data_IF_128827279086
#
_entry.id   IF_128827279086
#
_cell.length_a   1.000
_cell.length_b   1.000
_cell.length_c   1.000
_cell.angle_alpha   90.00
_cell.angle_beta   90.00
_cell.angle_gamma   90.00
#
_symmetry.space_group_name_H-M   'P 1'
#
loop_
_entity.id
_entity.type
_entity.pdbx_description
1 polymer ?
#
# COMPACT_ATOMS: atom_id res chain seq x y z
N UNK A 1 9.47 -2.21 -6.26
CA UNK A 1 10.85 -2.77 -5.40
C UNK A 1 11.51 -1.48 -5.65
N UNK A 2 12.49 -2.04 -4.36
CA UNK A 2 13.29 -0.25 -4.52
C UNK A 2 14.80 -0.32 -3.94
N UNK A 3 15.77 -0.01 -4.69
CA UNK A 3 17.41 -0.72 -3.99
C UNK A 3 17.44 -0.06 -2.52
N UNK A 4 17.91 -0.74 -1.86
CA UNK A 4 18.53 -0.15 -0.20
C UNK A 4 20.11 0.43 -0.76
N UNK A 5 20.00 1.55 -0.30
CA UNK A 5 21.10 2.63 0.03
C UNK A 5 21.46 3.29 1.43
N UNK A 6 22.92 3.34 1.27
CA UNK A 6 23.00 4.27 2.28
C UNK A 6 22.77 5.80 2.79
N UNK A 7 22.24 6.47 4.30
CA UNK A 7 22.00 7.69 3.92
C UNK A 7 20.46 8.09 3.77
N UNK A 8 19.89 7.33 3.71
CA UNK A 8 18.61 7.46 4.19
C UNK A 8 17.93 6.65 4.77
N UNK A 9 16.41 7.33 5.44
CA UNK A 9 16.13 7.06 6.24
C UNK A 9 15.14 5.43 5.49
N UNK A 10 14.65 4.29 5.91
CA UNK A 10 13.83 2.99 5.58
C UNK A 10 11.94 3.45 6.32
N UNK A 11 11.44 3.62 5.22
CA UNK A 11 10.03 4.45 5.70
C UNK A 11 9.63 3.06 4.70
N UNK A 12 8.39 2.64 5.57
CA UNK A 12 7.76 1.23 5.00
C UNK A 12 5.80 1.12 5.44
N UNK A 13 4.69 1.31 4.96
CA UNK A 13 3.86 1.49 5.83
C UNK A 13 3.56 2.50 6.12
N UNK A 14 4.27 4.33 6.42
CA UNK A 14 4.72 4.97 6.78
C UNK A 14 4.99 5.18 8.44
N UNK A 15 5.54 4.11 8.47
CA UNK A 15 6.70 3.86 9.68
C UNK A 15 7.97 3.93 8.79
N UNK A 16 8.70 4.80 9.88
CA UNK A 16 10.11 4.72 10.43
C UNK A 16 10.59 3.73 11.02
N UNK A 17 11.29 2.93 9.83
CA UNK A 17 11.80 1.41 10.45
C UNK A 17 13.38 1.39 10.83
N UNK A 18 13.92 1.24 12.04
CA UNK A 18 15.39 1.52 12.33
C UNK A 18 15.94 0.11 11.67
N UNK A 19 17.15 1.16 10.78
CA UNK A 19 17.90 0.53 9.91
C UNK A 19 18.79 1.00 9.75
N UNK A 20 20.32 0.83 9.04
CA UNK A 20 20.81 1.41 8.59
C UNK A 20 21.13 2.01 7.24
N UNK A 21 20.19 1.35 6.41
CA UNK A 21 20.03 1.57 4.88
C UNK A 21 18.57 2.08 4.56
N UNK A 22 18.19 3.04 3.75
CA UNK A 22 17.01 3.16 3.41
C UNK A 22 16.92 2.93 1.84
N UNK A 23 15.25 3.29 1.25
CA UNK A 23 14.81 2.73 0.20
C UNK A 23 14.95 3.96 -1.19
N UNK A 24 16.24 3.40 -2.23
CA UNK A 24 15.81 4.62 -3.15
C UNK A 24 14.59 4.90 -3.77
N UNK A 25 14.82 6.15 -4.05
CA UNK A 25 13.56 6.37 -4.57
C UNK A 25 13.09 8.00 -4.93
N UNK A 26 12.16 8.70 -5.57
CA UNK A 26 11.88 10.20 -5.82
C UNK A 26 10.89 10.75 -4.57
N UNK A 27 10.58 10.00 -4.21
CA UNK A 27 9.59 9.86 -3.09
C UNK A 27 10.39 9.68 -1.62
N UNK A 28 9.55 9.22 -0.34
CA UNK A 28 9.78 8.54 0.48
C UNK A 28 10.66 7.35 0.03
N UNK A 29 9.98 6.61 -0.63
CA UNK A 29 10.50 4.90 -1.44
C UNK A 29 10.08 4.17 -0.64
N UNK A 30 8.89 4.78 0.35
CA UNK A 30 7.95 3.70 1.00
C UNK A 30 7.19 2.56 -0.28
N UNK A 31 8.01 1.54 -0.06
CA UNK A 31 7.60 0.31 -1.51
C UNK A 31 6.70 -0.28 -0.84
N UNK A 32 5.88 -0.52 0.24
CA UNK A 32 4.96 -1.14 0.68
C UNK A 32 3.66 -0.21 0.28
N UNK A 33 3.74 0.74 0.42
CA UNK A 33 2.59 2.05 0.22
C UNK A 33 2.42 2.12 -1.22
N UNK A 34 3.57 1.91 -2.12
CA UNK A 34 3.43 1.61 -3.73
C UNK A 34 3.03 0.65 -3.91
N UNK A 35 3.27 -0.57 -3.66
CA UNK A 35 2.54 -1.81 -3.92
C UNK A 35 1.09 -1.33 -3.42
N UNK A 36 0.21 -0.79 -3.15
CA UNK A 36 -0.94 -1.19 -2.53
C UNK A 36 -1.64 0.36 -3.24
N UNK A 37 -1.08 1.22 -3.35
CA UNK A 37 -1.54 2.24 -4.86
C UNK A 37 -1.34 1.48 -6.26
N UNK A 38 -0.63 1.34 -6.28
CA UNK A 38 -0.70 0.42 -7.84
C UNK A 38 -2.03 -0.95 -7.58
N UNK A 39 -1.82 -1.85 -6.30
CA UNK A 39 -3.09 -2.77 -6.28
C UNK A 39 -4.18 -1.93 -6.39
N UNK A 40 -5.19 -0.54 -5.81
CA UNK A 40 -6.23 0.17 -5.70
C UNK A 40 -6.42 0.73 -7.00
N UNK A 41 -5.48 1.50 -7.49
CA UNK A 41 -5.23 2.22 -9.21
C UNK A 41 -5.79 0.28 -10.17
N UNK A 42 -5.27 0.07 -9.67
CA UNK A 42 -5.65 -2.18 -10.87
C UNK A 42 -7.02 -2.48 -10.25
N UNK A 43 -7.60 -2.33 -9.18
CA UNK A 43 -8.75 -2.84 -8.74
C UNK A 43 -9.84 -1.77 -9.60
N UNK A 44 -9.69 -0.41 -9.42
CA UNK A 44 -10.25 0.42 -10.14
C UNK A 44 -10.71 0.57 -11.43
N UNK A 45 -9.33 -0.08 -11.94
CA UNK A 45 -9.40 0.16 -13.70
C UNK A 45 -8.79 1.33 -13.89
N UNK A 46 -7.91 1.96 -13.13
CA UNK A 46 -7.32 2.96 -13.08
C UNK A 46 -5.94 3.44 -13.92
N UNK A 47 -5.58 2.18 -14.06
CA UNK A 47 -3.88 2.26 -14.47
C UNK A 47 -2.67 2.17 -13.28
N UNK A 48 -1.85 2.73 -13.33
CA UNK A 48 -0.78 2.96 -11.93
C UNK A 48 -0.47 3.95 -11.91
N UNK A 49 0.64 4.01 -10.58
CA UNK A 49 0.98 5.35 -10.02
C UNK A 49 1.75 6.01 -10.61
N UNK A 50 2.56 5.39 -11.77
CA UNK A 50 3.15 6.14 -13.13
C UNK A 50 2.46 7.34 -13.95
N UNK A 51 1.28 6.73 -14.25
CA UNK A 51 0.58 7.32 -14.91
C UNK A 51 0.13 8.39 -14.02
N UNK A 52 -0.41 8.70 -12.98
CA UNK A 52 -0.91 9.50 -12.22
C UNK A 52 0.03 10.45 -11.60
N UNK A 53 1.00 10.11 -11.34
CA UNK A 53 2.08 10.43 -10.29
C UNK A 53 3.22 10.95 -11.31
N UNK A 54 3.58 10.38 -12.23
CA UNK A 54 4.95 10.45 -13.21
C UNK A 54 5.91 10.12 -12.26
N UNK A 55 7.10 9.51 -12.78
CA UNK A 55 8.75 9.45 -12.84
C UNK A 55 8.90 11.08 -12.63
N UNK A 56 10.30 11.44 -11.84
CA UNK A 56 10.94 12.16 -11.78
C UNK A 56 10.34 13.92 -12.04
N UNK A 57 9.62 13.59 -11.43
CA UNK A 57 8.41 15.20 -11.35
C UNK A 57 9.17 15.67 -9.63
N UNK A 58 9.60 17.01 -10.16
CA UNK A 58 9.77 18.00 -8.86
C UNK A 58 9.11 17.99 -7.59
N UNK A 59 8.18 17.91 -8.22
CA UNK A 59 6.92 18.21 -7.17
C UNK A 59 6.38 16.44 -6.36
N UNK A 60 7.01 15.70 -6.74
CA UNK A 60 7.17 14.44 -6.09
C UNK A 60 8.49 14.12 -5.41
N UNK A 61 9.45 14.88 -5.24
CA UNK A 61 10.43 15.20 -4.51
C UNK A 61 10.41 14.24 -3.30
N UNK A 62 10.42 13.93 -2.84
CA UNK A 62 10.47 13.74 -0.95
C UNK A 62 9.31 13.46 -0.41
N UNK A 63 8.54 13.67 -1.09
CA UNK A 63 6.89 13.76 -0.57
C UNK A 63 6.68 12.32 -0.14
N UNK A 64 5.72 12.29 0.77
CA UNK A 64 5.30 11.27 1.64
C UNK A 64 4.71 10.02 0.75
N UNK A 65 4.52 9.11 0.63
CA UNK A 65 3.99 7.99 -0.30
C UNK A 65 2.29 7.89 0.79
N UNK A 66 2.13 8.36 1.92
CA UNK A 66 0.70 8.03 2.44
C UNK A 66 0.06 9.50 2.00
N UNK A 67 0.50 10.75 1.32
CA UNK A 67 -0.13 11.76 0.81
C UNK A 67 -0.45 11.18 -0.65
N UNK A 68 0.27 10.13 -1.12
CA UNK A 68 -0.06 10.00 -2.59
C UNK A 68 -1.20 8.89 -2.35
N UNK A 69 -1.15 7.91 -1.09
CA UNK A 69 -2.18 7.01 -0.85
C UNK A 69 -3.48 7.60 -0.71
N UNK A 70 -3.36 8.93 0.08
CA UNK A 70 -4.81 9.76 0.06
C UNK A 70 -5.47 9.96 -0.98
N UNK A 71 -4.53 10.85 -1.72
CA UNK A 71 -5.03 11.13 -3.66
C UNK A 71 -5.46 9.99 -4.40
N UNK A 72 -4.72 8.97 -4.23
CA UNK A 72 -5.23 7.64 -4.85
C UNK A 72 -6.63 7.06 -4.35
N UNK A 73 -6.58 7.09 -2.80
CA UNK A 73 -7.80 6.73 -2.30
C UNK A 73 -9.18 7.90 -2.78
N UNK A 74 -9.12 9.23 -2.94
CA UNK A 74 -9.74 10.37 -3.37
C UNK A 74 -10.38 9.78 -4.77
N UNK A 75 -9.27 9.91 -5.35
CA UNK A 75 -9.57 9.16 -6.80
C UNK A 75 -10.35 7.79 -6.97
N UNK A 76 -9.98 7.04 -6.55
CA UNK A 76 -11.05 5.69 -6.87
C UNK A 76 -12.54 6.10 -6.57
N UNK A 77 -12.48 7.06 -5.05
CA UNK A 77 -14.15 7.44 -4.34
C UNK A 77 -14.50 8.38 -5.76
N UNK A 78 -13.79 9.44 -6.63
CA UNK A 78 -14.91 9.98 -7.56
C UNK A 78 -15.00 9.11 -8.47
N UNK A 79 -14.67 7.95 -8.84
CA UNK A 79 -14.91 7.05 -10.15
C UNK A 79 -16.00 5.80 -9.41
N UNK A 80 -16.65 6.32 -8.34
CA UNK A 80 -17.59 5.48 -7.69
C UNK A 80 -17.20 4.26 -6.80
N UNK A 81 -16.09 4.06 -6.51
CA UNK A 81 -15.93 3.22 -5.72
C UNK A 81 -14.73 3.76 -4.14
N UNK A 82 -14.99 3.13 -3.46
CA UNK A 82 -14.00 2.67 -2.09
C UNK A 82 -13.29 1.25 -1.97
N UNK A 83 -11.93 1.11 -1.22
CA UNK A 83 -11.40 0.41 -0.75
C UNK A 83 -12.22 -0.58 -0.03
N UNK A 84 -12.23 -2.01 -0.14
CA UNK A 84 -12.87 -2.84 0.68
C UNK A 84 -11.90 -3.80 1.71
N UNK A 85 -10.55 -4.63 1.07
CA UNK A 85 -9.28 -4.80 1.96
C UNK A 85 -8.14 -4.99 1.01
N UNK A 86 -7.53 -4.95 1.47
CA UNK A 86 -5.62 -4.90 0.49
C UNK A 86 -4.94 -6.42 1.86
N UNK A 87 -4.37 -7.18 0.84
CA UNK A 87 -3.53 -8.14 1.49
C UNK A 87 -2.68 -7.45 0.86
N UNK A 88 -0.71 -7.39 1.38
CA UNK A 88 0.15 -6.93 1.09
C UNK A 88 1.41 -8.18 2.15
N UNK A 89 2.53 -8.07 1.04
CA UNK A 89 3.74 -9.21 1.46
C UNK A 89 4.76 -8.67 1.22
N UNK A 90 5.56 -7.97 2.40
CA UNK A 90 6.81 -7.52 1.98
C UNK A 90 8.17 -8.95 1.75
N UNK A 91 8.59 -8.76 1.15
CA UNK A 91 9.87 -9.46 0.99
C UNK A 91 11.65 -8.77 1.05
N UNK A 92 11.91 -8.83 2.29
CA UNK A 92 13.19 -8.61 2.97
C UNK A 92 13.77 -9.52 3.61
N UNK A 93 15.02 -9.22 3.48
CA UNK A 93 15.82 -10.30 4.20
C UNK A 93 16.33 -9.40 5.72
N UNK A 94 16.71 -8.40 5.40
CA UNK A 94 16.72 -7.40 6.65
C UNK A 94 15.99 -6.27 6.98
N UNK A 95 15.45 -5.18 7.71
CA UNK A 95 15.33 -5.70 9.06
C UNK A 95 14.23 -6.67 9.01
N UNK A 96 14.11 -6.92 10.76
CA UNK A 96 12.89 -7.93 10.83
C UNK A 96 11.79 -6.58 11.38
N UNK A 97 10.79 -6.90 10.27
CA UNK A 97 9.53 -5.80 9.83
C UNK A 97 8.24 -6.19 10.75
N UNK A 98 8.46 -7.63 11.22
CA UNK A 98 7.09 -7.89 11.65
C UNK A 98 6.76 -7.27 12.98
N UNK A 99 7.58 -6.77 13.64
CA UNK A 99 7.82 -6.37 14.89
C UNK A 99 6.43 -5.15 14.93
N UNK A 100 6.77 -4.39 13.29
CA UNK A 100 6.01 -3.07 13.21
C UNK A 100 4.95 -2.92 12.60
N UNK A 101 4.49 -4.28 11.99
CA UNK A 101 3.48 -4.73 11.43
C UNK A 101 1.84 -3.67 11.78
N UNK A 102 1.50 -4.28 13.13
CA UNK A 102 0.31 -3.88 13.91
C UNK A 102 0.56 -2.23 14.26
N UNK A 103 1.34 -1.45 13.88
CA UNK A 103 1.64 0.11 13.39
C UNK A 103 1.49 0.54 11.99
N UNK A 104 2.33 -0.32 10.78
CA UNK A 104 1.79 -0.14 9.73
C UNK A 104 0.62 -0.22 9.27
N UNK A 105 -0.24 -1.31 9.93
CA UNK A 105 -1.74 -1.63 9.80
C UNK A 105 -2.36 -0.87 10.01
N UNK A 106 -2.05 0.12 11.22
CA UNK A 106 -3.34 1.07 11.77
C UNK A 106 -3.05 2.22 10.79
N UNK A 107 -2.02 2.42 10.03
CA UNK A 107 -1.66 3.72 9.59
C UNK A 107 -2.07 3.80 8.46
N UNK A 108 -1.91 2.63 7.81
CA UNK A 108 -2.87 2.21 6.36
C UNK A 108 -4.18 2.07 6.20
N UNK A 109 -4.69 1.33 7.45
CA UNK A 109 -6.07 1.52 7.56
C UNK A 109 -6.85 2.83 7.51
N UNK A 110 -6.15 3.99 8.46
CA UNK A 110 -6.74 4.88 8.58
C UNK A 110 -6.97 5.89 7.30
N UNK A 111 -5.68 6.15 6.18
CA UNK A 111 -6.01 6.29 5.12
C UNK A 111 -6.91 5.65 4.37
N UNK A 112 -6.66 4.73 3.80
CA UNK A 112 -7.77 3.70 3.31
C UNK A 112 -9.13 3.80 3.22
N UNK A 113 -9.62 4.06 4.80
CA UNK A 113 -10.69 4.69 5.14
C UNK A 113 -11.84 3.46 5.27
N UNK A 114 -10.42 2.07 5.96
CA UNK A 114 -11.29 1.20 6.12
C UNK A 114 -10.99 0.49 7.67
N UNK A 115 -11.21 -0.78 8.25
CA UNK A 115 -10.93 -1.51 9.39
C UNK A 115 -9.85 -1.78 9.37
N UNK A 116 -8.88 -2.00 10.44
CA UNK A 116 -8.13 -2.58 10.56
C UNK A 116 -7.60 -3.71 9.98
N UNK A 117 -8.93 -4.76 10.34
CA UNK A 117 -9.26 -6.11 10.12
C UNK A 117 -9.29 -6.16 8.36
N UNK A 118 -9.43 -5.43 7.74
CA UNK A 118 -9.46 -5.27 6.23
C UNK A 118 -8.03 -5.17 5.53
N UNK A 119 -7.01 -4.63 6.76
CA UNK A 119 -5.87 -4.77 5.94
C UNK A 119 -4.70 -5.98 7.02
N UNK A 120 -4.27 -6.56 5.51
CA UNK A 120 -3.46 -7.81 6.10
C UNK A 120 -2.28 -7.42 5.26
N UNK A 121 -0.99 -7.59 6.42
CA UNK A 121 0.30 -7.53 6.11
C UNK A 121 1.26 -8.86 6.70
N UNK A 122 2.13 -9.21 4.97
CA UNK A 122 3.14 -10.32 5.60
C UNK A 122 4.59 -10.04 5.46
N UNK A 123 5.31 -10.53 6.26
CA UNK A 123 6.73 -10.33 5.71
C UNK A 123 7.16 -11.71 6.13
N UNK A 124 8.29 -11.58 4.79
CA UNK A 124 9.16 -12.79 4.21
C UNK A 124 10.44 -12.81 3.46
N UNK A 125 11.22 -13.91 4.02
CA UNK A 125 12.63 -13.45 3.63
C UNK A 125 12.61 -13.82 1.55
N UNK A 126 13.62 -13.87 0.70
CA UNK A 126 13.71 -14.07 -0.25
C UNK A 126 14.67 -15.93 -0.06
N UNK A 127 14.88 -16.40 1.22
CA UNK A 127 15.50 -17.35 1.54
C UNK A 127 17.00 -17.61 0.58
N UNK A 128 17.58 -15.94 0.71
CA UNK A 128 18.83 -15.89 0.18
C UNK A 128 19.00 -16.18 -1.46
N UNK A 129 17.74 -16.04 -1.92
CA UNK A 129 17.59 -16.28 -3.56
C UNK A 129 17.80 -14.65 -4.03
N UNK A 130 18.81 -14.64 -5.20
CA UNK A 130 18.95 -13.18 -6.07
C UNK A 130 19.04 -12.16 -5.24
N UNK A 131 18.89 -10.68 -6.18
CA UNK A 131 19.43 -9.61 -5.49
C UNK A 131 18.60 -9.66 -4.25
N UNK A 132 17.14 -9.85 -3.84
CA UNK A 132 16.74 -9.70 -2.67
C UNK A 132 17.31 -10.31 -1.40
N UNK A 133 17.11 -12.06 -1.65
CA UNK A 133 18.15 -12.59 -0.76
C UNK A 133 19.40 -12.31 -0.25
N UNK A 134 20.44 -11.62 -1.41
CA UNK A 134 21.53 -10.66 -0.91
C UNK A 134 21.33 -9.88 -0.21
N UNK A 135 20.17 -9.21 0.23
CA UNK A 135 19.70 -7.62 0.92
C UNK A 135 19.94 -6.46 0.20
N UNK A 136 19.68 -6.75 -1.35
CA UNK A 136 20.48 -5.10 -1.96
C UNK A 136 19.23 -4.53 -2.08
N UNK A 137 17.67 -5.34 -1.92
CA UNK A 137 16.45 -4.38 -1.64
C UNK A 137 15.65 -4.68 -0.94
N UNK A 138 14.08 -4.18 -1.35
CA UNK A 138 12.74 -4.32 -0.58
C UNK A 138 12.00 -4.37 -1.58
N UNK A 139 11.38 -5.95 -1.60
CA UNK A 139 9.85 -5.86 -2.77
C UNK A 139 8.88 -6.13 -1.92
N UNK A 140 7.61 -5.16 -2.90
CA UNK A 140 5.93 -5.78 -1.77
C UNK A 140 5.21 -6.29 -2.90
N UNK A 141 4.65 -6.95 -2.93
CA UNK A 141 3.47 -7.36 -3.53
C UNK A 141 1.90 -7.39 -2.92
N UNK A 142 1.04 -6.86 -3.35
CA UNK A 142 0.36 -6.34 -2.86
C UNK A 142 -1.32 -6.43 -3.57
N UNK A 143 -2.03 -7.60 -2.95
CA UNK A 143 -3.83 -7.29 -3.72
C UNK A 143 -4.46 -6.40 -2.77
N UNK A 144 -5.31 -5.91 -3.70
CA UNK A 144 -6.67 -4.92 -2.63
C UNK A 144 -7.75 -5.20 -4.21
N UNK A 145 -9.26 -5.43 -3.05
CA UNK A 145 -10.39 -4.88 -3.54
C UNK A 145 -11.16 -3.52 -3.30
N UNK A 146 -11.85 -3.64 -4.03
CA UNK A 146 -12.83 -2.39 -4.15
C UNK A 146 -14.42 -3.01 -4.18
N UNK A 147 -15.10 -1.82 -3.53
CA UNK A 147 -16.61 -2.20 -3.52
C UNK A 147 -17.33 -0.74 -4.12
N UNK A 148 -18.45 -0.75 -5.03
CA UNK A 148 -19.17 -0.20 -5.60
C UNK A 148 -19.73 1.08 -4.12
N UNK A 149 -19.60 2.56 -4.58
CA UNK A 149 -20.56 3.25 -3.71
C UNK A 149 -21.96 3.12 -3.68
N UNK A 150 -22.70 2.76 -3.01
CA UNK A 150 -24.43 2.80 -2.94
C UNK A 150 -24.85 1.49 -3.61
N UNK A 151 -24.12 0.58 -3.71
CA UNK A 151 -24.55 -0.80 -3.75
C UNK A 151 -24.56 -1.19 -2.12
N UNK A 152 -26.43 -1.38 -1.42
CA UNK A 152 -25.73 -1.92 -0.43
C UNK A 152 -25.27 -3.71 -0.75
N UNK A 153 -24.30 -4.63 -0.06
CA UNK A 153 -24.33 -6.24 -0.41
C UNK A 153 -25.63 -6.52 -0.21
N UNK A 154 -26.19 -7.50 -1.23
CA UNK A 154 -27.67 -7.82 -1.07
C UNK A 154 -27.38 -9.22 -0.19
N UNK A 155 -28.33 -9.57 0.52
CA UNK A 155 -28.21 -10.04 2.00
C UNK A 155 -28.06 -11.46 1.41
N UNK A 156 -27.83 -12.40 2.15
CA UNK A 156 -27.29 -13.61 1.78
C UNK A 156 -29.01 -14.79 1.12
N UNK A 157 -30.06 -14.01 1.86
CA UNK A 157 -31.30 -14.09 1.33
C UNK A 157 -31.78 -13.84 0.02
N UNK A 158 -30.95 -13.59 -0.91
CA UNK A 158 -31.75 -12.46 -1.99
C UNK A 158 -32.61 -11.33 -1.90
N UNK A 159 -33.23 -11.00 -0.79
CA UNK A 159 -34.12 -10.32 -0.55
C UNK A 159 -34.02 -9.10 -0.85
N UNK A 160 -34.45 -8.06 -0.97
CA UNK A 160 -34.21 -6.49 -1.13
C UNK A 160 -34.33 -5.77 0.37
N UNK A 161 -33.95 -5.21 0.54
CA UNK A 161 -33.40 -4.07 1.56
C UNK A 161 -35.45 -3.48 2.21
N UNK A 162 -35.59 -3.93 3.42
CA UNK A 162 -36.94 -3.27 3.49
C UNK A 162 -36.79 -1.71 3.41
N UNK A 163 -37.66 -0.98 3.30
CA UNK A 163 -37.89 0.22 3.28
C UNK A 163 -38.00 1.24 4.48
N UNK A 164 -37.50 1.46 5.50
CA UNK A 164 -37.51 2.06 6.45
C UNK A 164 -38.58 3.48 6.11
N UNK A 165 -39.73 3.37 6.28
CA UNK A 165 -40.72 4.99 6.86
C UNK A 165 -40.23 5.93 7.71
#
# INVERSE_FOLDING_TARGET
>A
MHRLVAGRPLILGGVLVPFERGLEGDSDADVLTHAILDALLGAAGLGDIGTHFGVGRPENMGISSLLLLERVVALVRSQGYRANNVDATVVAEAPKISPLIPAMRKILAAVLGVAEAQVNLKATTAKGLGALGAGEGIATFAVASVVRLGIRPRRADGKPPRRTK
#
